data_IF_132714550943
#
_entry.id   IF_132714550943
#
_cell.length_a   1.000
_cell.length_b   1.000
_cell.length_c   1.000
_cell.angle_alpha   90.00
_cell.angle_beta   90.00
_cell.angle_gamma   90.00
#
_symmetry.space_group_name_H-M   'P 1'
#
loop_
_entity.id
_entity.type
_entity.pdbx_description
1 polymer ?
#
# COMPACT_ATOMS: atom_id res chain seq x y z
N UNK A 1 27.26 -8.76 0.05
CA UNK A 1 26.32 -9.64 -0.94
C UNK A 1 25.74 -10.57 -0.79
N UNK A 2 24.27 -11.03 -1.32
CA UNK A 2 23.77 -11.81 -0.83
C UNK A 2 24.07 -13.17 -1.58
N UNK A 3 24.22 -14.41 -1.10
CA UNK A 3 24.81 -15.30 -2.13
C UNK A 3 23.56 -16.84 -2.13
N UNK A 4 23.01 -16.56 -1.24
CA UNK A 4 21.83 -17.97 -0.84
C UNK A 4 20.48 -17.66 -0.10
N UNK A 5 19.29 -18.13 -0.25
CA UNK A 5 18.35 -18.24 0.23
C UNK A 5 17.39 -19.30 0.54
N UNK A 6 17.17 -19.56 1.82
CA UNK A 6 16.71 -20.94 2.22
C UNK A 6 17.53 -22.32 2.10
N UNK A 7 19.21 -21.59 1.84
CA UNK A 7 20.05 -22.70 1.54
C UNK A 7 20.20 -22.78 0.22
N UNK A 8 19.02 -22.47 -0.72
CA UNK A 8 19.67 -22.70 -1.70
C UNK A 8 20.19 -21.54 -2.49
N UNK A 9 21.96 -21.64 -3.40
CA UNK A 9 22.12 -20.34 -3.66
C UNK A 9 21.56 -19.68 -4.81
N UNK A 10 21.72 -18.41 -5.02
CA UNK A 10 20.92 -17.26 -6.00
C UNK A 10 21.80 -16.73 -7.26
N UNK A 11 21.03 -16.81 -8.05
CA UNK A 11 22.01 -17.12 -9.12
C UNK A 11 22.14 -15.39 -9.79
N UNK A 12 21.25 -14.57 -9.43
CA UNK A 12 21.30 -13.40 -9.50
C UNK A 12 20.24 -12.65 -8.33
N UNK A 13 20.28 -11.33 -8.91
CA UNK A 13 19.32 -10.21 -8.01
C UNK A 13 17.60 -10.62 -8.36
N UNK A 14 17.43 -10.56 -9.66
CA UNK A 14 16.03 -10.97 -10.35
C UNK A 14 15.38 -12.42 -10.14
N UNK A 15 16.34 -13.38 -9.88
CA UNK A 15 16.69 -15.00 -8.88
C UNK A 15 15.41 -14.25 -7.54
N UNK A 16 16.35 -13.76 -6.71
CA UNK A 16 16.19 -13.24 -5.82
C UNK A 16 14.71 -13.12 -5.64
N UNK A 17 14.53 -11.57 -6.03
CA UNK A 17 13.25 -10.60 -6.41
C UNK A 17 11.86 -11.66 -6.87
N UNK A 18 11.83 -12.64 -7.53
CA UNK A 18 10.94 -13.74 -7.93
C UNK A 18 10.98 -14.12 -7.15
N UNK A 19 11.87 -15.09 -6.57
CA UNK A 19 11.43 -16.26 -5.37
C UNK A 19 10.66 -15.49 -3.93
N UNK A 20 11.44 -14.29 -3.77
CA UNK A 20 10.73 -13.33 -2.19
C UNK A 20 9.42 -13.06 -2.82
N UNK A 21 8.92 -12.52 -4.07
CA UNK A 21 7.67 -12.02 -4.70
C UNK A 21 6.72 -13.14 -4.38
N UNK A 22 7.03 -14.20 -5.06
CA UNK A 22 5.88 -15.64 -4.46
C UNK A 22 5.35 -16.19 -3.04
N UNK A 23 6.55 -15.69 -2.28
CA UNK A 23 6.13 -16.08 -1.12
C UNK A 23 5.07 -15.22 -0.54
N UNK A 24 4.30 -15.93 0.31
CA UNK A 24 3.07 -15.11 1.31
C UNK A 24 3.64 -14.50 2.46
N UNK A 25 3.16 -13.37 2.54
CA UNK A 25 3.52 -12.32 4.06
C UNK A 25 3.51 -13.01 5.50
N UNK A 26 4.53 -13.01 6.10
CA UNK A 26 4.67 -13.94 7.46
C UNK A 26 5.59 -15.05 7.06
N UNK A 27 6.01 -15.19 5.84
CA UNK A 27 7.09 -16.13 5.85
C UNK A 27 8.86 -16.18 6.14
N UNK A 28 9.12 -17.24 6.83
CA UNK A 28 10.38 -17.19 7.73
C UNK A 28 11.30 -17.34 6.33
N UNK A 29 12.46 -16.82 6.40
CA UNK A 29 13.26 -16.96 5.50
C UNK A 29 14.28 -16.69 5.97
N UNK A 30 15.33 -17.34 5.60
CA UNK A 30 17.10 -17.54 5.68
C UNK A 30 17.82 -16.62 4.46
N UNK A 31 18.57 -15.89 4.48
CA UNK A 31 19.32 -15.37 3.72
C UNK A 31 21.07 -15.47 4.13
N UNK A 32 21.45 -16.21 3.55
CA UNK A 32 22.95 -16.20 3.26
C UNK A 32 23.50 -15.25 2.58
N UNK A 33 24.54 -14.64 3.52
CA UNK A 33 25.07 -13.53 3.22
C UNK A 33 26.75 -13.78 3.08
N UNK A 34 27.50 -12.97 2.09
CA UNK A 34 29.10 -13.14 2.39
C UNK A 34 29.40 -11.64 2.62
N UNK A 35 30.01 -11.39 3.73
CA UNK A 35 30.31 -9.95 4.66
C UNK A 35 32.06 -10.17 5.11
N UNK A 36 32.69 -9.25 4.56
CA UNK A 36 34.08 -8.97 4.74
C UNK A 36 35.07 -10.38 4.78
N UNK A 37 34.47 -11.14 3.39
CA UNK A 37 34.64 -12.30 3.37
C UNK A 37 34.47 -13.30 4.03
N UNK A 38 33.77 -12.96 4.82
CA UNK A 38 32.85 -14.51 5.73
C UNK A 38 31.37 -14.52 5.90
N UNK A 39 31.07 -15.85 5.40
CA UNK A 39 29.78 -16.11 5.27
C UNK A 39 28.67 -15.84 6.63
N UNK A 40 27.73 -15.32 6.26
CA UNK A 40 27.02 -14.91 7.25
C UNK A 40 25.55 -15.55 7.23
N UNK A 41 24.18 -16.01 7.79
CA UNK A 41 22.82 -16.43 7.68
C UNK A 41 22.09 -15.59 8.50
N UNK A 42 21.01 -14.94 7.91
CA UNK A 42 20.37 -14.01 8.46
C UNK A 42 19.10 -14.48 8.62
N UNK A 43 18.22 -14.41 9.53
CA UNK A 43 16.79 -14.84 9.85
C UNK A 43 15.84 -13.74 9.36
N UNK A 44 14.90 -14.02 8.58
CA UNK A 44 14.11 -12.64 8.22
C UNK A 44 12.45 -13.07 8.23
N UNK A 45 11.90 -12.70 8.42
CA UNK A 45 10.35 -12.00 8.19
C UNK A 45 10.08 -11.36 7.10
N UNK A 46 9.12 -12.16 6.10
CA UNK A 46 8.47 -11.45 5.10
C UNK A 46 7.68 -10.46 5.65
N UNK A 47 8.09 -9.41 5.16
CA UNK A 47 6.21 -8.14 6.21
C UNK A 47 6.07 -7.61 4.82
N UNK A 48 4.68 -7.03 4.83
CA UNK A 48 4.15 -6.33 3.84
C UNK A 48 5.12 -5.16 3.04
N UNK A 49 4.92 -5.25 1.83
CA UNK A 49 5.73 -3.95 1.20
C UNK A 49 5.10 -3.03 1.74
N UNK A 50 5.57 -1.77 2.13
CA UNK A 50 4.84 -0.67 2.45
C UNK A 50 5.20 0.02 1.40
N UNK A 51 5.17 -0.18 -0.12
CA UNK A 51 5.88 0.46 -1.13
C UNK A 51 4.63 0.91 -1.56
N UNK A 52 4.22 1.92 -1.11
CA UNK A 52 2.98 2.45 -0.95
C UNK A 52 2.92 3.81 -2.14
N UNK A 53 3.54 3.45 -3.07
CA UNK A 53 3.13 4.35 -4.30
C UNK A 53 2.23 3.32 -5.56
N UNK A 54 0.84 3.50 -5.42
CA UNK A 54 0.19 2.85 -6.22
C UNK A 54 0.14 3.62 -7.37
N UNK A 55 0.79 3.73 -8.37
CA UNK A 55 0.01 4.49 -9.47
C UNK A 55 -1.66 4.31 -9.64
N UNK A 56 -2.19 5.78 -8.88
CA UNK A 56 -3.62 5.96 -8.60
C UNK A 56 -4.41 6.17 -10.15
N UNK A 57 -3.50 5.59 -11.02
CA UNK A 57 -4.35 5.91 -12.78
C UNK A 57 -5.54 4.21 -12.83
N UNK A 58 -5.38 3.22 -12.43
CA UNK A 58 -6.20 2.27 -12.55
C UNK A 58 -6.70 1.57 -11.64
N UNK A 59 -7.09 1.68 -10.14
CA UNK A 59 -7.45 1.22 -9.08
C UNK A 59 -8.20 1.76 -8.03
N UNK A 60 -8.40 3.09 -8.99
CA UNK A 60 -9.75 3.72 -7.62
C UNK A 60 -10.71 4.59 -8.52
N UNK A 61 -11.98 3.54 -8.86
CA UNK A 61 -12.73 4.65 -9.81
C UNK A 61 -13.74 5.58 -8.95
N UNK A 62 -13.64 6.54 -9.13
CA UNK A 62 -14.18 7.79 -8.91
C UNK A 62 -13.08 8.85 -7.84
N UNK A 63 -12.00 8.60 -7.69
CA UNK A 63 -11.30 8.81 -6.86
C UNK A 63 -9.97 9.22 -8.05
N UNK A 64 -9.69 9.24 -8.92
CA UNK A 64 -8.74 9.25 -9.84
C UNK A 64 -7.92 10.24 -9.94
N UNK A 65 -7.11 10.24 -9.82
CA UNK A 65 -5.66 11.61 -9.44
C UNK A 65 -5.60 11.93 -8.32
N UNK A 66 -5.47 11.03 -6.98
CA UNK A 66 -5.39 11.32 -6.03
C UNK A 66 -3.97 9.76 -5.35
N UNK A 67 -2.90 10.37 -5.26
CA UNK A 67 -1.75 9.82 -4.70
C UNK A 67 -1.66 9.34 -3.29
N UNK A 68 -1.70 8.40 -3.29
CA UNK A 68 -2.53 7.66 -1.94
C UNK A 68 -1.45 6.96 -1.16
N UNK A 69 -0.68 6.78 0.03
CA UNK A 69 0.03 5.30 1.23
C UNK A 69 -0.73 5.59 1.97
N UNK A 70 -0.15 4.07 2.71
CA UNK A 70 -0.51 3.64 4.25
C UNK A 70 -0.34 4.57 4.75
N UNK A 71 -0.87 5.06 5.80
CA UNK A 71 -0.67 5.94 7.11
C UNK A 71 -0.02 4.69 8.46
N UNK A 72 1.03 4.44 8.78
CA UNK A 72 1.76 3.49 9.30
C UNK A 72 1.04 2.70 9.43
N UNK A 73 1.13 1.47 10.74
CA UNK A 73 0.85 0.75 10.50
C UNK A 73 -1.20 0.59 11.10
N UNK A 74 -1.82 0.10 10.04
CA UNK A 74 -3.34 0.05 10.49
C UNK A 74 -4.13 1.43 11.00
N UNK A 75 -3.38 2.42 10.41
CA UNK A 75 -3.55 3.66 11.16
C UNK A 75 -4.30 4.50 9.37
N UNK A 76 -4.70 3.69 8.64
CA UNK A 76 -5.63 4.44 7.32
C UNK A 76 -4.60 4.96 6.06
N UNK A 77 -5.47 5.86 5.01
CA UNK A 77 -4.81 5.65 3.87
C UNK A 77 -4.35 7.23 3.78
N UNK A 78 -3.21 7.94 3.80
CA UNK A 78 -2.99 9.63 3.66
C UNK A 78 -2.65 9.87 2.07
N UNK A 79 -3.42 10.87 2.00
CA UNK A 79 -3.46 11.26 0.35
C UNK A 79 -2.41 11.94 0.67
N UNK A 80 -1.38 11.84 -0.38
CA UNK A 80 0.16 12.77 -0.79
C UNK A 80 -0.36 13.88 -1.39
N UNK A 81 -0.74 13.69 -2.41
CA UNK A 81 -1.24 14.48 -3.39
C UNK A 81 -2.86 14.19 -4.16
N UNK A 82 -3.30 15.76 -4.85
CA UNK A 82 -4.39 15.24 -5.62
C UNK A 82 -4.14 16.42 -7.21
N UNK A 83 -4.66 15.46 -8.19
CA UNK A 83 -4.23 16.50 -9.31
C UNK A 83 -5.62 17.68 -9.38
N UNK A 84 -5.31 18.61 -9.81
CA UNK A 84 -6.15 19.67 -10.23
C UNK A 84 -7.37 19.25 -11.25
N UNK A 85 -8.38 19.29 -11.44
CA UNK A 85 -9.41 19.19 -12.57
C UNK A 85 -9.58 17.48 -12.63
N UNK A 86 -9.11 16.58 -11.54
CA UNK A 86 -9.77 14.84 -11.68
C UNK A 86 -10.59 14.77 -10.66
N UNK A 87 -11.33 13.87 -10.67
CA UNK A 87 -12.52 13.64 -9.82
C UNK A 87 -12.09 13.59 -8.21
N UNK A 88 -11.00 12.48 -7.98
CA UNK A 88 -10.43 13.32 -6.56
C UNK A 88 -10.38 14.62 -6.15
N UNK A 89 -10.61 15.58 -7.06
CA UNK A 89 -10.15 16.68 -6.14
C UNK A 89 -11.57 17.71 -6.74
N UNK A 90 -12.87 17.31 -7.51
CA UNK A 90 -13.97 17.48 -7.26
C UNK A 90 -14.41 16.70 -6.22
N UNK A 91 -14.50 15.56 -5.85
CA UNK A 91 -15.23 15.67 -4.25
C UNK A 91 -14.49 16.30 -3.62
N UNK A 92 -13.74 17.07 -3.31
CA UNK A 92 -12.76 17.93 -2.49
C UNK A 92 -11.78 16.99 -1.35
N UNK A 93 -10.90 16.10 -2.29
CA UNK A 93 -9.91 15.24 -1.57
C UNK A 93 -8.68 16.15 -1.34
N UNK A 94 -8.11 16.28 -0.37
CA UNK A 94 -6.91 17.13 -0.35
C UNK A 94 -5.59 16.72 -0.19
N UNK A 95 -4.62 17.17 -0.37
CA UNK A 95 -3.00 16.63 0.25
C UNK A 95 -2.95 17.01 2.05
N UNK A 96 -2.62 15.31 2.49
CA UNK A 96 -3.03 15.38 4.01
C UNK A 96 -4.03 14.78 4.67
N UNK A 97 -5.04 14.87 3.63
CA UNK A 97 -6.20 13.91 4.27
C UNK A 97 -5.56 12.14 4.31
N UNK A 98 -6.73 12.02 5.35
CA UNK A 98 -6.26 10.45 5.75
C UNK A 98 -8.02 9.51 6.12
N UNK A 99 -7.68 8.65 4.73
CA UNK A 99 -9.00 8.13 5.00
C UNK A 99 -8.95 7.02 5.68
N UNK A 100 -10.08 7.15 6.46
CA UNK A 100 -10.10 5.53 7.80
C UNK A 100 -11.37 5.26 7.51
N UNK A 101 -12.22 5.17 6.98
CA UNK A 101 -12.97 4.97 6.69
C UNK A 101 -13.86 4.94 4.91
N UNK A 102 -14.74 3.95 4.59
CA UNK A 102 -15.24 4.25 3.06
C UNK A 102 -16.95 3.46 3.13
N UNK A 103 -17.80 3.48 2.80
CA UNK A 103 -19.04 2.93 2.86
C UNK A 103 -19.30 2.35 4.27
N UNK A 104 -19.03 3.09 5.34
CA UNK A 104 -19.44 2.23 6.87
C UNK A 104 -17.94 1.48 7.14
N UNK A 105 -17.48 1.73 6.73
CA UNK A 105 -16.21 0.51 6.71
C UNK A 105 -15.04 1.00 6.96
N UNK A 106 -14.55 0.40 8.10
CA UNK A 106 -13.40 1.11 8.77
C UNK A 106 -11.99 0.77 7.42
N UNK A 107 -11.28 1.26 7.17
CA UNK A 107 -9.99 1.55 6.31
C UNK A 107 -8.79 1.82 7.30
N UNK A 108 -8.30 0.72 7.33
CA UNK A 108 -6.95 0.21 7.93
C UNK A 108 -5.60 0.96 6.58
N UNK A 109 -5.66 0.49 5.62
CA UNK A 109 -4.91 0.61 4.69
C UNK A 109 -5.35 0.16 3.31
N UNK A 110 -4.31 0.82 2.35
CA UNK A 110 -5.24 0.55 0.54
C UNK A 110 -5.54 -0.48 0.28
N UNK A 111 -5.53 -1.61 0.76
CA UNK A 111 -5.94 -3.17 0.24
C UNK A 111 -6.95 -3.23 0.79
N UNK A 112 -7.47 -2.14 2.17
CA UNK A 112 -8.71 -2.57 2.33
C UNK A 112 -9.82 -1.23 1.83
N UNK A 113 -9.49 -0.14 1.63
CA UNK A 113 -9.96 0.58 0.87
C UNK A 113 -10.19 0.43 -0.67
N UNK A 114 -9.17 -0.14 -1.61
CA UNK A 114 -9.56 -0.78 -2.86
C UNK A 114 -10.39 -1.72 -2.09
N UNK A 115 -10.80 -2.52 -1.67
CA UNK A 115 -11.66 -4.06 -1.40
C UNK A 115 -13.56 -3.20 -1.75
N UNK A 116 -13.09 -1.73 -0.69
CA UNK A 116 -14.71 -1.15 -0.82
C UNK A 116 -14.87 -0.81 -2.14
N UNK A 117 -13.97 -0.36 -2.96
CA UNK A 117 -14.13 0.33 -4.82
C UNK A 117 -14.49 -0.94 -5.29
N UNK A 118 -13.88 -2.05 -5.33
CA UNK A 118 -13.69 -2.92 -5.81
C UNK A 118 -15.49 -3.63 -5.91
N UNK A 119 -16.00 -3.30 -4.78
CA UNK A 119 -17.59 -3.90 -4.68
C UNK A 119 -18.61 -2.33 -5.86
N UNK A 120 -17.62 -1.90 -6.35
CA UNK A 120 -18.78 -0.75 -7.03
C UNK A 120 -19.93 -0.36 -6.34
N UNK A 121 -19.54 0.35 -5.42
CA UNK A 121 -20.75 1.13 -5.26
C UNK A 121 -21.25 2.39 -5.82
N UNK A 122 -22.76 2.32 -5.96
CA UNK A 122 -23.45 3.83 -6.43
C UNK A 122 -23.40 4.86 -6.00
N UNK A 123 -22.52 4.61 -4.76
CA UNK A 123 -22.30 5.71 -3.89
C UNK A 123 -20.93 5.73 -3.25
N UNK A 124 -20.09 6.42 -3.37
CA UNK A 124 -19.30 6.33 -2.48
C UNK A 124 -18.75 7.70 -1.38
N UNK A 125 -18.59 7.12 0.06
CA UNK A 125 -18.94 8.04 1.07
C UNK A 125 -17.66 7.56 1.96
N UNK A 126 -16.60 8.39 0.88
CA UNK A 126 -15.38 8.35 2.41
C UNK A 126 -15.20 8.78 3.64
N UNK A 127 -15.09 8.51 4.76
CA UNK A 127 -14.46 9.29 5.93
C UNK A 127 -13.35 9.55 6.03
N UNK A 128 -12.98 10.88 6.23
CA UNK A 128 -11.61 11.25 6.06
C UNK A 128 -11.06 12.34 7.61
N UNK A 129 -10.43 12.16 7.86
CA UNK A 129 -9.35 12.85 8.65
C UNK A 129 -8.77 14.23 8.54
N UNK A 130 -9.02 15.01 8.46
CA UNK A 130 -8.17 16.57 7.82
C UNK A 130 -7.97 17.48 9.21
N UNK A 131 -6.61 17.06 9.17
CA UNK A 131 -6.09 18.14 10.40
C UNK A 131 -7.04 17.07 11.97
N UNK A 132 -7.84 18.12 12.73
CA UNK A 132 -8.40 17.43 14.10
C UNK A 132 -9.99 16.91 13.56
N UNK A 133 -10.24 17.47 12.66
CA UNK A 133 -11.53 16.98 11.84
C UNK A 133 -11.86 16.30 11.11
N UNK A 134 -12.76 15.38 11.76
CA UNK A 134 -13.31 14.15 10.73
C UNK A 134 -14.69 14.64 9.70
N UNK A 135 -14.57 14.37 8.75
CA UNK A 135 -15.19 14.76 7.69
C UNK A 135 -15.47 13.60 6.25
N UNK A 136 -17.05 13.38 6.02
CA UNK A 136 -17.47 12.71 4.96
C UNK A 136 -17.54 13.21 3.56
N UNK A 137 -16.74 12.59 2.71
CA UNK A 137 -17.10 12.91 1.19
C UNK A 137 -17.83 12.01 0.54
N UNK A 138 -18.78 12.49 -0.21
CA UNK A 138 -19.73 11.97 -1.00
C UNK A 138 -19.23 12.11 -2.38
N UNK A 139 -19.27 11.30 -3.30
CA UNK A 139 -19.84 11.34 -4.50
C UNK A 139 -20.81 9.91 -5.18
N UNK A 140 -21.12 10.04 -6.48
CA UNK A 140 -21.56 8.91 -7.10
C UNK A 140 -20.59 8.74 -8.47
N UNK A 141 -20.67 7.48 -8.34
CA UNK A 141 -19.54 6.47 -9.09
C UNK A 141 -20.35 5.33 -10.16
#
# INVERSE_FOLDING_TARGET
MITSLNGKPISSFAALRAQVGTMPVGSKLTLGLLRDGKQVNVNLELQQSSQNQVDSSTIFNGIEGAEMSNKGKDQGVVVNNVKTGTPAAQIGLKKGDVIIGANQQAVKNIAELRKVLDSKPSVLALNIQRGDSTIYLLMQI
#
